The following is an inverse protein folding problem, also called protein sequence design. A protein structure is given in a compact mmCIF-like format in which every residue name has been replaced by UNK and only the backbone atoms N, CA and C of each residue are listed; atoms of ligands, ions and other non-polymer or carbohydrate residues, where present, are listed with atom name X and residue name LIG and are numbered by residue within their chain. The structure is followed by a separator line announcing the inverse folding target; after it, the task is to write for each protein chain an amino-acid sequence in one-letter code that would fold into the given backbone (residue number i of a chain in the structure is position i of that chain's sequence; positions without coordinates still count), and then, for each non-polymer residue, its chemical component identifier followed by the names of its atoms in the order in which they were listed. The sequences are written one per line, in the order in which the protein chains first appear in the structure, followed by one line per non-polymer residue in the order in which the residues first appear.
data_IF_277060278803
#
_entry.id   IF_277060278803
#
_cell.length_a   1.000
_cell.length_b   1.000
_cell.length_c   1.000
_cell.angle_alpha   90.00
_cell.angle_beta   90.00
_cell.angle_gamma   90.00
#
_symmetry.space_group_name_H-M   'P 1'
#
loop_
_entity.id
_entity.type
_entity.pdbx_description
1 polymer ?
#
# COMPACT_ATOMS: atom_id res chain seq x y z
N UNK A 1 6.13 -3.51 14.30
CA UNK A 1 5.30 -2.43 14.06
C UNK A 1 6.09 -1.91 12.32
N UNK A 2 4.82 -2.17 11.25
CA UNK A 2 5.61 -1.79 9.77
C UNK A 2 6.38 -0.20 9.66
N UNK A 3 6.73 -0.21 8.66
CA UNK A 3 6.91 0.90 7.88
C UNK A 3 6.81 1.53 6.17
N UNK A 4 6.54 2.53 6.26
CA UNK A 4 6.69 3.15 4.95
C UNK A 4 7.67 3.83 4.60
N UNK A 5 8.13 4.10 2.88
CA UNK A 5 8.75 5.31 2.16
C UNK A 5 8.36 5.16 1.26
N UNK A 6 8.26 6.58 0.94
CA UNK A 6 7.95 7.60 -0.66
C UNK A 6 8.86 8.62 -0.48
N UNK A 7 8.94 8.99 -1.97
CA UNK A 7 9.89 9.64 -2.68
C UNK A 7 8.98 10.43 -3.96
N UNK A 8 8.95 11.52 -4.23
CA UNK A 8 8.46 12.69 -5.48
C UNK A 8 9.00 13.32 -5.78
N UNK A 9 9.47 13.58 -7.01
CA UNK A 9 10.06 14.29 -7.94
C UNK A 9 9.16 15.45 -8.21
N UNK A 10 9.92 16.99 -8.24
CA UNK A 10 9.12 17.28 -8.89
C UNK A 10 8.98 17.41 -10.13
N UNK A 11 9.63 16.98 -10.94
CA UNK A 11 9.95 17.14 -12.05
C UNK A 11 9.01 15.81 -12.75
N UNK A 12 7.59 15.69 -13.33
CA UNK A 12 7.27 14.78 -13.75
C UNK A 12 8.02 13.81 -14.37
N UNK A 13 9.33 13.81 -14.99
CA UNK A 13 9.73 13.47 -16.00
C UNK A 13 11.06 12.71 -15.36
N UNK A 14 11.11 12.47 -14.45
CA UNK A 14 12.18 12.44 -13.12
C UNK A 14 11.97 11.25 -12.46
N UNK A 15 12.36 9.92 -12.88
CA UNK A 15 11.80 8.65 -12.18
C UNK A 15 12.41 8.38 -10.89
N UNK A 16 12.06 7.71 -10.02
CA UNK A 16 12.57 7.33 -8.83
C UNK A 16 13.12 5.36 -9.31
N UNK A 17 14.25 5.61 -8.60
CA UNK A 17 14.95 4.05 -9.10
C UNK A 17 14.16 3.58 -8.00
N UNK A 18 14.19 2.04 -8.76
CA UNK A 18 13.49 0.67 -7.61
C UNK A 18 14.93 0.68 -6.33
N UNK A 19 16.15 0.90 -6.85
CA UNK A 19 16.85 0.60 -5.90
C UNK A 19 17.08 1.52 -5.28
N UNK A 20 16.89 2.95 -5.13
CA UNK A 20 16.53 3.40 -3.78
C UNK A 20 15.34 2.99 -2.62
N UNK A 21 14.35 2.86 -3.23
CA UNK A 21 13.20 2.31 -2.51
C UNK A 21 13.61 1.27 -1.82
N UNK A 22 14.37 0.13 -2.26
CA UNK A 22 14.82 -1.21 -1.25
C UNK A 22 15.90 -0.40 -0.81
N UNK A 23 16.78 0.18 -0.85
CA UNK A 23 17.76 0.92 0.28
C UNK A 23 16.84 1.73 1.55
N UNK A 24 15.83 2.35 0.98
CA UNK A 24 15.21 3.57 2.21
C UNK A 24 14.27 2.03 2.90
N UNK A 25 13.77 0.75 2.15
CA UNK A 25 13.38 -0.26 2.70
C UNK A 25 14.04 -0.67 3.90
N UNK A 26 15.43 -1.32 3.01
CA UNK A 26 16.11 -1.74 4.82
C UNK A 26 16.59 -1.26 5.21
N UNK A 27 16.62 0.27 5.33
CA UNK A 27 17.05 0.82 6.37
C UNK A 27 16.12 0.58 7.50
N UNK A 28 14.37 0.77 7.14
CA UNK A 28 13.52 0.34 7.91
C UNK A 28 12.96 -1.32 8.76
N UNK A 29 14.26 -1.72 8.27
CA UNK A 29 13.84 -3.72 7.91
C UNK A 29 13.27 -4.00 9.34
N UNK A 30 14.02 -3.41 10.33
CA UNK A 30 13.33 -3.34 11.71
C UNK A 30 11.96 -3.29 12.15
N UNK A 31 11.66 -2.61 11.62
CA UNK A 31 10.16 -2.03 11.93
C UNK A 31 9.16 -3.42 11.17
N UNK A 32 9.80 -3.65 9.70
CA UNK A 32 8.92 -4.84 9.18
C UNK A 32 10.01 -6.11 8.50
N UNK A 33 9.99 -6.93 9.36
CA UNK A 33 11.36 -7.67 8.78
C UNK A 33 10.73 -8.78 7.82
N UNK A 34 9.10 -8.92 8.23
CA UNK A 34 8.69 -10.04 7.45
C UNK A 34 8.38 -10.08 6.07
N UNK A 35 8.06 -8.65 5.84
CA UNK A 35 7.22 -8.89 4.02
C UNK A 35 8.07 -7.41 3.24
N UNK A 36 8.48 -7.14 1.91
CA UNK A 36 8.19 -5.74 1.43
C UNK A 36 7.94 -5.74 0.12
N UNK A 37 7.36 -4.51 -0.07
CA UNK A 37 7.19 -4.06 -1.30
C UNK A 37 7.05 -2.59 -1.58
N UNK A 38 7.74 -2.71 -3.10
CA UNK A 38 7.65 -1.46 -4.04
C UNK A 38 6.92 -0.86 -4.79
N UNK A 39 6.37 -0.03 -5.06
CA UNK A 39 6.06 0.29 -6.44
C UNK A 39 6.81 1.82 -6.73
N UNK A 40 7.08 2.12 -8.27
CA UNK A 40 7.43 2.81 -8.66
C UNK A 40 6.85 3.40 -9.80
N UNK A 41 6.16 4.32 -9.76
CA UNK A 41 5.51 5.54 -11.54
C UNK A 41 6.33 6.12 -11.95
N UNK A 42 5.68 7.37 -12.54
CA UNK A 42 6.88 8.56 -13.46
C UNK A 42 7.65 8.83 -12.42
N UNK A 43 7.07 9.92 -11.49
CA UNK A 43 7.76 10.82 -10.53
C UNK A 43 7.74 10.29 -8.94
N UNK A 44 7.08 9.36 -9.03
CA UNK A 44 6.82 8.85 -7.27
C UNK A 44 7.29 7.48 -6.94
N UNK A 45 8.03 7.20 -6.12
CA UNK A 45 8.00 5.77 -5.36
C UNK A 45 7.74 5.66 -3.71
N UNK A 46 6.62 4.24 -4.14
CA UNK A 46 6.40 3.91 -2.57
C UNK A 46 7.04 2.68 -2.20
N UNK A 47 7.26 2.46 -0.86
CA UNK A 47 7.51 1.36 -0.35
C UNK A 47 7.01 1.10 0.88
N UNK A 48 7.02 -0.43 1.23
CA UNK A 48 6.41 -0.65 2.79
C UNK A 48 7.43 -2.31 3.63
N UNK A 49 7.89 -1.92 4.18
CA UNK A 49 8.13 -3.27 5.29
C UNK A 49 7.06 -3.29 6.17
N UNK A 50 6.70 -4.76 6.56
CA UNK A 50 5.34 -5.18 6.94
C UNK A 50 6.21 -6.12 8.22
N UNK A 51 5.44 -6.18 9.00
CA UNK A 51 5.73 -6.96 10.64
C UNK A 51 4.04 -7.75 10.44
N UNK A 52 4.14 -8.97 9.80
CA UNK A 52 3.19 -9.48 10.15
C UNK A 52 3.03 -10.46 10.52
N UNK A 53 1.74 -10.52 11.68
CA UNK A 53 1.52 -11.12 13.06
C UNK A 53 0.87 -11.80 12.46
N UNK A 54 -0.43 -12.13 11.79
CA UNK A 54 -1.76 -12.90 11.32
C UNK A 54 -2.01 -13.47 9.93
N UNK A 55 -1.63 -12.61 8.76
CA UNK A 55 -2.37 -13.03 7.41
C UNK A 55 -0.43 -12.88 6.73
N UNK A 56 -0.23 -13.42 6.46
CA UNK A 56 1.24 -13.04 5.43
C UNK A 56 0.74 -13.12 3.95
N UNK A 57 -0.54 -13.60 3.66
CA UNK A 57 -1.00 -13.37 2.02
C UNK A 57 -1.82 -12.71 2.09
N UNK A 58 -2.45 -11.70 2.71
CA UNK A 58 -3.86 -10.74 2.01
C UNK A 58 -3.31 -9.88 2.58
N UNK A 59 -2.69 -9.39 2.94
CA UNK A 59 -2.16 -7.72 3.44
C UNK A 59 -0.54 -7.38 2.68
N UNK A 60 -0.71 -7.78 1.69
CA UNK A 60 1.14 -7.46 1.05
C UNK A 60 0.43 -6.11 0.25
N UNK A 61 1.49 -5.22 0.48
CA UNK A 61 1.32 -3.69 0.14
C UNK A 61 2.80 -3.83 -1.06
N UNK A 62 2.42 -3.04 -1.84
CA UNK A 62 1.70 -1.80 -2.23
C UNK A 62 0.06 -2.46 -2.47
N UNK A 63 -1.05 -1.88 -2.45
CA UNK A 63 -2.49 -2.29 -3.23
C UNK A 63 -3.03 -1.44 -4.20
N UNK A 64 -3.25 -1.98 -4.78
CA UNK A 64 -3.69 -1.66 -6.23
C UNK A 64 -5.22 -1.48 -6.15
N UNK A 65 -6.02 -0.64 -6.41
CA UNK A 65 -7.86 -0.63 -7.10
C UNK A 65 -7.57 -1.29 -8.26
N UNK A 66 -8.97 -1.94 -9.15
CA UNK A 66 -9.49 -2.69 -9.81
C UNK A 66 -8.32 -1.96 -11.30
N UNK A 67 -8.69 -0.72 -11.62
CA UNK A 67 -8.10 -0.55 -12.97
C UNK A 67 -6.60 -0.28 -12.77
N UNK A 68 -5.63 -0.44 -11.69
CA UNK A 68 -4.56 0.03 -11.20
C UNK A 68 -4.24 1.68 -11.63
N UNK A 69 -4.93 2.59 -11.39
CA UNK A 69 -5.07 4.14 -11.02
C UNK A 69 -4.56 4.46 -10.09
N UNK A 70 -5.00 3.84 -8.85
CA UNK A 70 -4.85 4.18 -7.35
C UNK A 70 -3.97 3.49 -6.99
N UNK A 71 -3.00 3.26 -6.05
CA UNK A 71 -1.70 2.69 -5.23
C UNK A 71 -1.80 3.03 -3.67
N UNK A 72 -2.24 2.10 -2.38
CA UNK A 72 -1.63 3.05 -1.54
C UNK A 72 -0.47 1.95 -0.60
N UNK A 73 -0.11 2.65 -0.02
CA UNK A 73 0.80 2.42 0.81
C UNK A 73 0.54 2.63 2.79
N UNK A 74 0.48 2.11 3.68
CA UNK A 74 -0.45 1.75 4.65
C UNK A 74 -0.01 1.55 5.78
N UNK A 75 0.80 2.28 7.30
CA UNK A 75 0.75 1.50 8.26
C UNK A 75 -0.05 2.21 9.32
N UNK A 76 -1.28 1.13 9.80
CA UNK A 76 -2.62 1.93 10.41
C UNK A 76 -3.38 0.69 10.38
N UNK A 77 -4.36 1.29 11.32
CA UNK A 77 -5.54 0.10 11.35
C UNK A 77 -6.92 1.08 10.86
N UNK A 78 -7.64 0.38 10.69
CA UNK A 78 -9.25 1.25 10.03
C UNK A 78 -10.45 0.17 10.90
N UNK A 79 -10.69 0.38 12.09
CA UNK A 79 -11.13 -0.07 12.89
C UNK A 79 -13.11 -0.19 12.44
N UNK A 80 -13.37 0.15 11.56
CA UNK A 80 -14.49 0.33 11.30
C UNK A 80 -14.53 -0.44 9.68
N UNK A 81 -13.94 -1.06 9.43
CA UNK A 81 -13.31 -1.33 7.63
C UNK A 81 -14.44 -2.15 7.32
N UNK A 82 -15.20 -3.43 8.49
CA UNK A 82 -16.07 -4.15 7.94
C UNK A 82 -16.62 -3.29 7.57
N UNK A 83 -17.60 -2.06 8.29
CA UNK A 83 -18.65 -1.14 7.48
C UNK A 83 -18.48 -0.98 6.26
N UNK A 84 -17.25 -0.36 6.26
CA UNK A 84 -16.97 0.47 5.06
C UNK A 84 -16.76 -0.64 4.00
N UNK A 85 -16.31 -1.55 4.14
CA UNK A 85 -16.22 -2.76 3.37
C UNK A 85 -17.90 -3.04 2.71
N UNK A 86 -18.52 -3.34 3.84
CA UNK A 86 -20.33 -3.64 3.12
C UNK A 86 -20.52 -2.70 2.67
N UNK A 87 -20.34 -0.93 2.59
CA UNK A 87 -20.78 0.19 1.51
C UNK A 87 -20.56 0.14 0.67
N UNK A 88 -18.83 -0.52 0.73
CA UNK A 88 -18.05 -0.44 -0.76
C UNK A 88 -18.85 -1.11 -1.76
N UNK A 89 -19.19 -2.59 -1.14
CA UNK A 89 -19.55 -3.46 -1.61
C UNK A 89 -20.57 -3.60 -1.93
N UNK A 90 -21.80 -2.63 -1.26
CA UNK A 90 -22.99 -2.39 -1.89
C UNK A 90 -23.56 -1.32 -2.74
N UNK A 91 -22.38 -1.12 -2.87
CA UNK A 91 -22.23 0.57 -4.06
C UNK A 91 -21.99 -0.14 -5.29
N UNK A 92 -21.85 -1.87 -5.66
CA UNK A 92 -21.48 -2.65 -7.32
C UNK A 92 -20.69 -2.07 -7.69
N UNK A 93 -19.73 -0.84 -7.42
CA UNK A 93 -19.00 0.34 -8.20
C UNK A 93 -17.33 -0.57 -8.08
N UNK A 94 -17.36 -1.33 -6.91
CA UNK A 94 -15.99 -1.57 -6.99
C UNK A 94 -15.88 -3.02 -6.24
N UNK A 95 -13.99 -3.50 -6.55
CA UNK A 95 -13.96 -5.12 -6.32
C UNK A 95 -12.82 -4.87 -5.63
N UNK A 96 -12.99 -5.93 -4.75
CA UNK A 96 -12.01 -5.81 -3.16
C UNK A 96 -11.53 -7.31 -3.38
N UNK A 97 -10.16 -7.48 -3.54
CA UNK A 97 -9.04 -8.39 -3.87
C UNK A 97 -8.50 -8.83 -2.90
N UNK A 98 -8.72 -8.54 -1.56
CA UNK A 98 -8.39 -8.75 -0.23
C UNK A 98 -9.27 -8.55 1.11
N UNK A 99 -9.00 -8.99 2.41
CA UNK A 99 -9.93 -8.55 3.31
C UNK A 99 -9.03 -7.68 3.88
N UNK A 100 -7.87 -6.91 3.69
CA UNK A 100 -7.06 -6.06 4.42
C UNK A 100 -8.32 -4.74 4.77
N UNK A 101 -8.18 -4.23 5.57
CA UNK A 101 -8.93 -2.83 5.99
C UNK A 101 -8.40 -2.17 5.31
N UNK A 102 -6.60 -1.92 4.83
CA UNK A 102 -6.23 -0.71 3.75
C UNK A 102 -6.93 -0.91 2.66
N UNK A 103 -7.69 -1.72 1.80
CA UNK A 103 -8.21 -1.78 0.53
C UNK A 103 -9.46 -1.08 0.90
N UNK A 104 -9.88 -0.80 1.93
CA UNK A 104 -11.25 0.07 2.02
C UNK A 104 -10.71 1.56 2.01
N UNK A 105 -9.72 2.03 2.28
CA UNK A 105 -9.35 3.30 2.15
C UNK A 105 -9.08 3.53 0.56
N UNK A 106 -8.44 2.71 -0.22
CA UNK A 106 -8.00 3.05 -1.30
C UNK A 106 -9.25 3.40 -2.19
N UNK A 107 -10.16 2.33 -1.84
CA UNK A 107 -11.81 2.11 -2.58
C UNK A 107 -12.48 3.84 -2.10
N UNK A 108 -12.73 4.05 -0.76
CA UNK A 108 -12.92 5.26 -0.57
C UNK A 108 -12.34 6.46 -1.23
N UNK A 109 -11.38 6.13 -1.25
CA UNK A 109 -10.14 7.90 -2.19
C UNK A 109 -10.67 7.79 -3.32
N UNK A 110 -11.08 6.77 -4.36
CA UNK A 110 -11.61 6.70 -5.24
C UNK A 110 -13.07 8.01 -6.14
#
# INVERSE_FOLDING_TARGET
MCGIVGVIHRDPARPVPAELLRRMCDAIRHRGPDDEGIFTGENVGLGMRRLSIIDLAGGHQPIFNEDETKVIVFNGEIYNYRELRARLLASGSHTLRTVSDTESVLHLYE
#
